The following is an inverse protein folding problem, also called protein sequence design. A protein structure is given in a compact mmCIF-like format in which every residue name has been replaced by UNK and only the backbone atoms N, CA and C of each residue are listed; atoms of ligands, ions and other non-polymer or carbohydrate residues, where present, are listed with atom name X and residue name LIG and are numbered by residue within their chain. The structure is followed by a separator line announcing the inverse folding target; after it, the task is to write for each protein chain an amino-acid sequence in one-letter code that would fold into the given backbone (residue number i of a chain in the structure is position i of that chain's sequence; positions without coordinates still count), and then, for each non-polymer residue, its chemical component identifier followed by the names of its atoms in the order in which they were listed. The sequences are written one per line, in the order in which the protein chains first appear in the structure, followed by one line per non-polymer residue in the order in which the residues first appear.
data_IF_942005983537
#
_entry.id   IF_942005983537
#
_cell.length_a   1.000
_cell.length_b   1.000
_cell.length_c   1.000
_cell.angle_alpha   90.00
_cell.angle_beta   90.00
_cell.angle_gamma   90.00
#
_symmetry.space_group_name_H-M   'P 1'
#
loop_
_entity.id
_entity.type
_entity.pdbx_description
1 polymer ?
#
# COMPACT_ATOMS: atom_id res chain seq x y z
N UNK A 1 27.03 18.70 -5.63
CA UNK A 1 25.02 18.09 -5.57
C UNK A 1 25.24 17.71 -4.45
N UNK A 2 24.20 17.99 -3.39
CA UNK A 2 24.28 17.86 -2.19
C UNK A 2 22.93 18.70 -1.68
N UNK A 3 21.95 17.99 -1.07
CA UNK A 3 20.50 19.24 -0.61
C UNK A 3 19.39 19.08 -1.35
N UNK A 4 18.92 17.75 -1.15
CA UNK A 4 16.89 17.42 -1.16
C UNK A 4 16.69 16.21 -0.24
N UNK A 5 17.25 15.98 0.40
CA UNK A 5 16.47 14.92 1.47
C UNK A 5 15.80 14.96 2.84
N UNK A 6 15.90 16.33 2.91
CA UNK A 6 15.19 16.23 4.28
C UNK A 6 13.38 17.02 4.69
N UNK A 7 12.74 16.87 3.37
CA UNK A 7 10.97 17.21 3.53
C UNK A 7 10.17 15.92 3.81
N UNK A 8 10.30 14.89 4.41
CA UNK A 8 9.27 14.27 4.51
C UNK A 8 9.03 13.58 6.31
N UNK A 9 9.68 14.82 7.20
CA UNK A 9 9.19 14.48 8.61
C UNK A 9 8.56 15.54 9.46
N UNK A 10 7.86 16.43 8.71
CA UNK A 10 6.65 17.30 9.83
C UNK A 10 5.11 17.26 9.01
N UNK A 11 4.91 16.00 9.20
CA UNK A 11 3.40 15.29 8.88
C UNK A 11 3.05 15.75 9.93
N UNK A 12 2.40 16.82 10.81
CA UNK A 12 1.76 16.68 12.30
C UNK A 12 0.58 15.96 12.18
N UNK A 13 0.51 14.61 11.81
CA UNK A 13 -1.10 13.57 11.81
C UNK A 13 -0.99 13.60 13.30
N UNK A 14 -2.42 13.78 13.73
CA UNK A 14 -2.93 13.82 14.95
C UNK A 14 -2.55 12.67 15.68
N UNK A 15 -2.09 12.92 16.76
CA UNK A 15 -1.47 11.71 17.67
C UNK A 15 -2.25 10.54 18.28
N UNK A 16 -3.22 10.36 17.45
CA UNK A 16 -4.25 8.99 17.75
C UNK A 16 -3.97 8.19 16.95
N UNK A 17 -3.59 8.74 15.31
CA UNK A 17 -3.79 8.12 14.16
C UNK A 17 -2.20 6.93 14.09
N UNK A 18 -1.44 7.14 15.44
CA UNK A 18 -0.33 6.83 16.08
C UNK A 18 0.22 5.24 15.11
N UNK A 19 0.75 5.04 14.11
CA UNK A 19 1.09 3.93 14.06
C UNK A 19 0.26 2.66 14.15
N UNK A 20 -0.81 2.44 13.06
CA UNK A 20 -1.39 0.98 12.79
C UNK A 20 -0.35 0.10 12.26
N UNK A 21 0.34 -0.87 12.87
CA UNK A 21 1.38 -1.68 12.04
C UNK A 21 1.01 -2.30 11.19
N UNK A 22 -0.09 -2.19 10.20
CA UNK A 22 -1.16 -2.74 9.11
C UNK A 22 -1.32 -1.35 8.57
N UNK A 23 -0.58 -0.51 8.42
CA UNK A 23 -0.94 0.62 6.96
C UNK A 23 -0.05 0.85 6.18
N UNK A 24 -0.17 0.98 5.48
CA UNK A 24 0.62 1.80 3.78
C UNK A 24 0.14 2.74 3.37
N UNK A 25 0.59 3.48 3.58
CA UNK A 25 1.05 5.23 2.42
C UNK A 25 1.51 4.51 1.11
N UNK A 26 1.01 4.72 0.29
CA UNK A 26 1.23 5.11 -1.12
C UNK A 26 1.38 6.61 -1.68
N UNK A 27 2.77 6.45 -2.48
CA UNK A 27 3.47 7.14 -2.79
C UNK A 27 3.87 6.64 -4.60
N UNK A 28 3.46 7.98 -5.47
CA UNK A 28 3.47 7.99 -6.66
C UNK A 28 4.80 7.52 -7.27
N UNK A 29 5.70 8.06 -7.03
CA UNK A 29 7.03 8.28 -7.66
C UNK A 29 8.23 7.25 -7.30
N UNK A 30 7.81 6.29 -6.06
CA UNK A 30 9.12 5.86 -5.66
C UNK A 30 9.56 4.81 -5.24
N UNK A 31 8.40 4.09 -5.25
CA UNK A 31 8.30 2.51 -5.64
C UNK A 31 7.17 2.03 -7.24
N UNK A 32 7.55 0.93 -7.24
CA UNK A 32 6.90 0.23 -8.20
C UNK A 32 5.80 -0.33 -7.74
N UNK A 33 4.64 -0.92 -8.64
CA UNK A 33 3.51 -0.93 -8.42
C UNK A 33 3.32 -2.16 -7.20
N UNK A 34 3.85 -3.31 -8.02
CA UNK A 34 4.03 -4.69 -6.98
C UNK A 34 4.89 -4.80 -5.41
N UNK A 35 5.34 -3.57 -5.61
CA UNK A 35 6.28 -3.32 -3.79
C UNK A 35 4.77 -3.30 -3.14
N UNK A 36 3.96 -2.31 -3.55
CA UNK A 36 2.76 -2.39 -2.68
C UNK A 36 1.62 -3.49 -2.59
N UNK A 37 1.70 -3.37 -3.70
CA UNK A 37 0.88 -5.63 -3.85
C UNK A 37 1.37 -6.19 -2.72
N UNK A 38 3.01 -6.51 -2.56
CA UNK A 38 3.73 -7.78 -2.01
C UNK A 38 3.29 -7.09 -0.58
N UNK A 39 3.90 -6.07 -0.31
CA UNK A 39 4.06 -6.16 0.84
C UNK A 39 2.46 -5.45 1.77
N UNK A 40 1.17 -5.45 0.88
CA UNK A 40 0.13 -5.56 1.59
C UNK A 40 -0.25 -7.18 1.55
N UNK A 41 0.54 -8.02 0.77
CA UNK A 41 0.18 -9.31 1.13
C UNK A 41 0.75 -9.46 2.43
N UNK A 42 2.20 -9.48 2.54
CA UNK A 42 2.76 -9.49 3.42
C UNK A 42 2.20 -9.11 5.13
N UNK A 43 1.75 -7.80 4.93
CA UNK A 43 0.94 -7.57 6.20
C UNK A 43 0.09 -7.88 7.02
N UNK A 44 -1.06 -8.81 5.45
CA UNK A 44 -2.14 -9.50 5.69
C UNK A 44 -1.72 -11.04 6.11
N UNK A 45 -0.60 -11.60 6.23
CA UNK A 45 -0.22 -12.58 6.99
C UNK A 45 0.16 -12.37 8.35
N UNK A 46 0.63 -11.26 8.53
CA UNK A 46 0.88 -10.78 9.87
C UNK A 46 -1.08 -9.96 10.80
N UNK A 47 -1.36 -9.73 10.34
CA UNK A 47 -2.72 -8.98 10.10
C UNK A 47 -3.53 -9.50 9.57
N UNK A 48 -4.87 -9.37 10.51
CA UNK A 48 -6.43 -9.67 9.72
C UNK A 48 -6.78 -9.00 8.35
N UNK A 49 -6.34 -7.71 8.21
CA UNK A 49 -6.26 -5.70 7.48
C UNK A 49 -5.53 -5.90 7.04
N UNK A 50 -5.53 -4.88 5.98
CA UNK A 50 -4.52 -3.76 6.06
C UNK A 50 -5.13 -2.38 5.41
N UNK A 51 -4.24 -1.74 6.14
CA UNK A 51 -5.13 -0.15 5.72
C UNK A 51 -4.12 0.59 4.20
N UNK A 52 -4.73 1.02 3.17
CA UNK A 52 -3.95 1.41 2.30
C UNK A 52 -4.31 3.01 2.24
N UNK A 53 -3.69 3.43 2.35
CA UNK A 53 -3.84 5.52 1.65
C UNK A 53 -3.13 5.85 0.83
N UNK A 54 -3.72 6.87 0.06
CA UNK A 54 -3.13 7.77 -0.47
C UNK A 54 -3.31 9.55 -0.40
N UNK A 55 -2.55 10.33 -1.48
CA UNK A 55 -2.85 11.51 -1.38
C UNK A 55 -2.60 11.52 -2.90
N UNK A 56 -3.89 12.78 -3.91
CA UNK A 56 -3.80 13.01 -5.30
C UNK A 56 -3.28 11.83 -6.20
N UNK A 57 -2.05 12.28 -6.85
CA UNK A 57 -2.25 11.59 -7.71
C UNK A 57 -1.98 9.85 -7.61
N UNK A 58 -1.42 9.56 -6.29
CA UNK A 58 -1.09 8.74 -5.93
C UNK A 58 -2.46 7.46 -5.76
N UNK A 59 -3.55 8.23 -5.28
CA UNK A 59 -4.78 7.18 -5.40
C UNK A 59 -4.88 6.26 -6.63
N UNK A 60 -4.76 6.43 -7.76
CA UNK A 60 -4.82 5.92 -8.67
C UNK A 60 -3.96 4.29 -8.37
N UNK A 61 -2.53 4.78 -8.03
CA UNK A 61 -1.96 3.66 -7.19
C UNK A 61 -2.33 2.08 -6.37
N UNK A 62 -3.25 3.49 -5.22
CA UNK A 62 -3.96 2.28 -4.01
C UNK A 62 -5.37 1.59 -4.67
N UNK A 63 -5.68 2.04 -5.86
CA UNK A 63 -7.30 1.41 -6.30
C UNK A 63 -7.05 0.63 -6.83
N UNK A 64 -5.22 0.74 -7.69
CA UNK A 64 -4.90 -0.35 -8.79
C UNK A 64 -4.51 -1.27 -7.89
N UNK A 65 -3.83 -1.21 -6.74
CA UNK A 65 -3.46 -2.55 -5.62
C UNK A 65 -4.37 -2.81 -5.01
N UNK A 66 -5.38 -2.31 -4.56
CA UNK A 66 -7.06 -2.80 -4.06
C UNK A 66 -7.79 -3.76 -5.11
N UNK A 67 -7.94 -3.62 -6.49
CA UNK A 67 -7.68 -4.34 -7.39
C UNK A 67 -7.90 -5.27 -7.59
N UNK A 68 -6.18 -5.29 -7.57
CA UNK A 68 -4.95 -6.45 -8.10
C UNK A 68 -5.58 -7.69 -6.69
N UNK A 69 -5.64 -7.12 -5.75
CA UNK A 69 -5.75 -8.34 -4.39
C UNK A 69 -7.32 -8.73 -4.38
N UNK A 70 -8.17 -8.15 -4.88
CA UNK A 70 -9.59 -8.84 -4.81
C UNK A 70 -10.12 -9.62 -5.80
N UNK A 71 -9.25 -9.09 -6.97
CA UNK A 71 -9.35 -9.79 -8.50
C UNK A 71 -8.25 -11.30 -8.06
N UNK A 72 -7.28 -11.10 -7.61
CA UNK A 72 -6.60 -12.53 -7.24
C UNK A 72 -7.46 -13.16 -5.66
N UNK A 73 -8.70 -12.83 -5.37
CA UNK A 73 -9.34 -13.80 -4.56
C UNK A 73 -8.87 -13.47 -3.28
N UNK A 74 -7.80 -12.21 -3.07
CA UNK A 74 -6.97 -12.25 -1.82
C UNK A 74 -7.82 -11.89 -0.90
N UNK A 75 -8.66 -11.08 -1.09
CA UNK A 75 -9.10 -9.78 -0.56
C UNK A 75 -10.52 -9.49 -0.49
N UNK A 76 -11.10 -8.57 0.66
CA UNK A 76 -12.61 -7.88 0.28
C UNK A 76 -12.31 -7.06 0.96
N UNK A 77 -12.93 -6.05 0.23
CA UNK A 77 -13.24 -4.58 0.91
C UNK A 77 -13.93 -4.60 2.36
N UNK A 78 -13.72 -3.66 3.26
CA UNK A 78 -14.15 -3.30 4.15
C UNK A 78 -14.46 -2.58 4.98
N UNK A 79 -13.87 -1.13 3.93
CA UNK A 79 -14.19 0.11 4.12
C UNK A 79 -13.53 1.21 2.93
N UNK A 80 -13.85 1.66 2.23
CA UNK A 80 -13.77 3.03 1.44
C UNK A 80 -13.73 3.90 1.74
N UNK A 81 -13.14 5.09 2.02
CA UNK A 81 -13.16 6.58 1.92
C UNK A 81 -12.25 7.22 1.40
N UNK A 82 -13.20 8.61 1.24
CA UNK A 82 -12.15 9.40 0.43
C UNK A 82 -13.04 10.70 1.39
N UNK A 83 -11.70 11.83 1.24
CA UNK A 83 -11.52 13.02 1.91
C UNK A 83 -11.07 13.96 1.31
N UNK A 84 -11.40 15.39 2.08
CA UNK A 84 -9.82 16.01 1.25
C UNK A 84 -9.25 16.63 2.69
N UNK A 85 -8.01 17.10 2.49
CA UNK A 85 -7.12 17.09 3.52
C UNK A 85 -6.17 18.28 3.36
N UNK A 86 -6.01 19.55 4.27
CA UNK A 86 -4.97 20.10 4.37
C UNK A 86 -3.66 19.83 4.52
N UNK A 87 -3.00 19.89 3.36
CA UNK A 87 -1.21 19.77 3.63
C UNK A 87 -0.34 21.36 3.52
N UNK A 88 0.18 21.03 4.47
CA UNK A 88 1.45 22.10 5.12
C UNK A 88 2.31 22.11 3.55
N UNK A 89 2.12 22.91 2.86
CA UNK A 89 3.02 23.05 1.77
C UNK A 89 3.88 25.12 2.30
N UNK A 90 5.38 24.62 2.85
CA UNK A 90 5.91 26.08 3.16
C UNK A 90 6.25 26.29 1.80
N UNK A 91 6.01 26.09 1.18
CA UNK A 91 6.88 26.65 -0.26
C UNK A 91 6.00 27.44 -1.28
N UNK A 92 4.47 27.65 -0.88
CA UNK A 92 3.53 27.98 -1.35
C UNK A 92 3.06 29.38 0.23
N UNK A 93 3.19 29.36 1.35
CA UNK A 93 2.77 29.91 2.36
C UNK A 93 1.64 29.86 2.68
N UNK A 94 0.20 28.98 2.02
CA UNK A 94 -0.68 28.34 2.56
C UNK A 94 -1.09 26.90 2.56
N UNK A 95 -1.64 26.62 3.43
CA UNK A 95 -2.22 25.38 2.79
C UNK A 95 -3.21 24.96 1.81
N UNK A 96 -2.65 23.99 1.34
CA UNK A 96 -3.08 23.03 -0.11
C UNK A 96 -3.85 22.19 -0.04
N UNK A 97 -5.35 21.88 0.05
CA UNK A 97 -6.00 20.86 0.10
C UNK A 97 -5.70 19.55 -1.23
N UNK A 98 -5.52 18.50 -0.23
CA UNK A 98 -5.52 17.49 -1.61
C UNK A 98 -6.54 16.44 -0.75
N UNK A 99 -6.94 15.56 -2.18
CA UNK A 99 -7.80 14.46 -1.93
C UNK A 99 -7.34 13.35 -1.48
N UNK A 100 -7.37 12.79 -0.27
CA UNK A 100 -7.17 11.52 0.40
C UNK A 100 -7.80 10.34 0.08
N UNK A 101 -7.80 9.11 -0.29
CA UNK A 101 -8.70 7.84 -0.01
C UNK A 101 -7.71 7.01 0.92
N UNK A 102 -8.94 6.05 1.85
CA UNK A 102 -8.10 5.07 2.92
C UNK A 102 -9.39 3.73 2.66
N UNK A 103 -8.90 2.94 2.47
CA UNK A 103 -8.83 1.57 1.98
C UNK A 103 -8.60 0.70 2.58
N UNK A 104 -9.80 0.08 3.64
CA UNK A 104 -9.55 -1.05 4.63
C UNK A 104 -9.79 -2.58 3.45
N UNK A 105 -8.73 -3.05 3.57
CA UNK A 105 -8.98 -4.65 2.92
C UNK A 105 -8.96 -5.54 4.45
N UNK A 106 -9.81 -6.86 3.94
CA UNK A 106 -9.25 -7.56 5.15
C UNK A 106 -9.30 -9.23 4.05
N UNK A 107 -8.86 -10.11 4.83
CA UNK A 107 -8.51 -11.49 4.37
C UNK A 107 -10.10 -11.79 3.64
N UNK A 108 -9.81 -12.71 2.60
CA UNK A 108 -10.85 -14.04 2.59
C UNK A 108 -10.26 -14.88 2.97
N UNK A 109 -11.70 -16.07 3.29
CA UNK A 109 -11.35 -17.24 3.55
C UNK A 109 -10.31 -17.67 2.82
N UNK A 110 -9.71 -17.70 1.46
CA UNK A 110 -9.02 -18.66 0.82
C UNK A 110 -7.41 -17.96 1.20
N UNK A 111 -7.22 -17.14 1.60
CA UNK A 111 -6.12 -16.34 1.55
C UNK A 111 -5.01 -16.96 1.90
N UNK A 112 -4.89 -17.49 2.69
CA UNK A 112 -3.68 -18.27 2.97
C UNK A 112 -3.26 -19.66 1.95
N UNK A 113 -4.67 -20.44 1.68
CA UNK A 113 -3.89 -21.57 0.79
C UNK A 113 -3.99 -20.94 -0.61
N UNK A 114 -4.27 -19.61 -1.11
CA UNK A 114 -3.82 -18.66 -1.96
C UNK A 114 -2.42 -18.18 -1.82
N UNK A 115 -1.98 -17.52 -0.71
CA UNK A 115 -0.67 -17.61 -0.88
C UNK A 115 0.61 -18.66 -0.59
N UNK A 116 -0.18 -19.88 0.37
CA UNK A 116 0.69 -21.24 0.03
C UNK A 116 1.14 -21.68 -1.12
N UNK A 117 0.04 -21.70 -2.36
CA UNK A 117 0.11 -21.96 -3.76
C UNK A 117 1.04 -21.45 -4.72
N UNK A 118 0.69 -19.80 -4.34
CA UNK A 118 1.87 -19.11 -5.07
C UNK A 118 3.24 -19.24 -4.46
N UNK A 119 3.18 -19.80 -3.27
CA UNK A 119 4.67 -19.93 -2.82
C UNK A 119 5.47 -20.87 -3.19
N UNK A 120 4.39 -21.68 -3.87
CA UNK A 120 5.16 -23.31 -4.22
C UNK A 120 5.47 -23.27 -5.53
N UNK A 121 4.16 -22.58 -6.50
CA UNK A 121 4.98 -22.25 -7.55
C UNK A 121 6.20 -21.03 -7.84
N UNK A 122 6.25 -20.32 -7.26
CA UNK A 122 7.46 -19.63 -7.18
C UNK A 122 8.55 -20.40 -6.64
N UNK A 123 8.52 -21.57 -5.99
CA UNK A 123 9.56 -22.67 -6.05
C UNK A 123 9.70 -22.94 -6.62
N UNK A 124 8.98 -23.65 -7.50
CA UNK A 124 9.06 -24.62 -8.81
C UNK A 124 9.81 -23.88 -9.86
N UNK A 125 9.45 -23.16 -10.34
CA UNK A 125 9.74 -22.27 -11.19
C UNK A 125 11.45 -21.56 -10.96
N UNK A 126 12.09 -21.73 -10.08
CA UNK A 126 13.37 -20.94 -9.88
C UNK A 126 13.91 -22.24 -10.29
N UNK A 127 13.68 -23.86 -9.11
CA UNK A 127 14.06 -24.76 -9.73
C UNK A 127 14.24 -25.38 -11.07
N UNK A 128 13.17 -24.54 -11.75
CA UNK A 128 13.65 -25.37 -13.53
C UNK A 128 14.75 -24.25 -14.41
N UNK A 129 14.47 -22.95 -13.65
CA UNK A 129 15.43 -22.11 -14.54
C UNK A 129 16.96 -22.44 -13.91
N UNK A 130 17.16 -22.62 -13.03
CA UNK A 130 18.44 -23.49 -12.32
C UNK A 130 18.79 -24.75 -12.83
N UNK A 131 17.95 -25.44 -13.33
CA UNK A 131 18.20 -26.57 -14.19
C UNK A 131 18.46 -26.79 -15.86
N UNK A 132 18.37 -25.65 -16.23
CA UNK A 132 18.55 -25.15 -17.60
C UNK A 132 19.34 -24.18 -18.38
N UNK A 133 19.86 -23.46 -17.13
CA UNK A 133 21.46 -22.97 -17.40
C UNK A 133 22.53 -23.96 -17.03
#
# INVERSE_FOLDING_TARGET
MEGITEGVNNININISDSYKKNRIQVSNTKKPLFFYVNLAKRYMQQHDEVELSALGMAIATVVTVAEILKNNGLTVEKKITTSTVDIKDDSRGRPVQKAKIEIVLGKTENFDELMAAAAAEDGENRDVEEQSA
#
